data_IF_475454961889
#
_entry.id   IF_475454961889
#
_cell.length_a   1.000
_cell.length_b   1.000
_cell.length_c   1.000
_cell.angle_alpha   90.00
_cell.angle_beta   90.00
_cell.angle_gamma   90.00
#
_symmetry.space_group_name_H-M   'P 1'
#
loop_
_entity.id
_entity.type
_entity.pdbx_description
1 polymer ?
#
# COMPACT_ATOMS: atom_id res chain seq x y z
N UNK A 1 -77.25 12.12 5.54
CA UNK A 1 -76.15 12.14 7.12
C UNK A 1 -74.95 11.07 6.49
N UNK A 2 -74.06 11.88 6.75
CA UNK A 2 -72.47 11.67 5.39
C UNK A 2 -71.48 12.20 6.62
N UNK A 3 -70.72 11.12 7.03
CA UNK A 3 -69.93 11.32 8.25
C UNK A 3 -68.65 11.61 7.79
N UNK A 4 -67.75 12.90 7.81
CA UNK A 4 -66.33 12.87 8.07
C UNK A 4 -65.90 12.04 8.75
N UNK A 5 -64.84 11.08 8.53
CA UNK A 5 -64.05 10.53 9.71
C UNK A 5 -62.51 11.26 8.74
N UNK A 6 -62.01 12.00 10.10
CA UNK A 6 -60.60 12.67 10.01
C UNK A 6 -59.81 11.46 10.40
N UNK A 7 -58.97 11.05 9.43
CA UNK A 7 -57.59 10.24 10.39
C UNK A 7 -56.23 11.51 10.20
N UNK A 8 -55.17 11.47 11.44
CA UNK A 8 -54.91 12.11 11.40
C UNK A 8 -52.96 11.49 11.31
N UNK A 9 -52.42 11.84 10.45
CA UNK A 9 -51.53 10.42 9.84
C UNK A 9 -50.02 11.43 10.37
N UNK A 10 -49.32 10.95 11.40
CA UNK A 10 -48.43 11.21 12.11
C UNK A 10 -47.35 10.61 11.59
N UNK A 11 -46.47 11.81 10.68
CA UNK A 11 -44.97 11.46 9.62
C UNK A 11 -44.67 11.46 10.89
N UNK A 12 -43.84 10.02 10.77
CA UNK A 12 -42.40 9.85 11.52
C UNK A 12 -41.68 9.86 10.53
N UNK A 13 -40.58 11.12 10.85
CA UNK A 13 -39.54 11.75 10.05
C UNK A 13 -38.11 10.60 10.46
N UNK A 14 -37.86 9.58 9.20
CA UNK A 14 -36.16 9.85 10.02
C UNK A 14 -35.43 10.62 10.01
N UNK A 15 -34.64 10.01 11.64
CA UNK A 15 -33.57 10.35 11.64
C UNK A 15 -32.35 10.07 10.72
N UNK A 16 -31.91 11.00 10.27
CA UNK A 16 -30.63 10.20 9.31
C UNK A 16 -29.74 10.54 10.22
N UNK A 17 -29.11 9.38 10.62
CA UNK A 17 -28.06 9.08 11.62
C UNK A 17 -26.84 8.61 10.58
N UNK A 18 -25.76 9.69 9.91
CA UNK A 18 -24.97 10.22 9.10
C UNK A 18 -23.84 9.08 10.74
N UNK A 19 -23.54 8.12 9.59
CA UNK A 19 -22.35 7.34 10.46
C UNK A 19 -20.96 8.08 9.93
N UNK A 20 -19.77 8.19 10.82
CA UNK A 20 -18.52 8.78 10.05
C UNK A 20 -18.06 7.77 9.19
N UNK A 21 -17.53 8.08 8.28
CA UNK A 21 -16.84 7.25 6.82
C UNK A 21 -15.61 6.67 7.81
N UNK A 22 -16.22 5.36 7.38
CA UNK A 22 -15.09 4.15 8.03
C UNK A 22 -13.62 4.72 6.80
N UNK A 23 -12.62 4.89 7.84
CA UNK A 23 -11.39 5.64 7.46
C UNK A 23 -11.54 4.46 5.56
N UNK A 24 -11.34 5.75 4.97
CA UNK A 24 -11.23 5.61 3.50
C UNK A 24 -10.15 5.14 3.20
N UNK A 25 -10.09 3.78 2.90
CA UNK A 25 -8.76 2.55 2.53
C UNK A 25 -9.00 2.54 1.04
N UNK A 26 -7.60 2.66 0.28
CA UNK A 26 -7.65 1.87 -0.79
C UNK A 26 -8.28 0.36 -1.14
N UNK A 27 -8.83 0.67 -2.42
CA UNK A 27 -8.89 -0.80 -2.63
C UNK A 27 -8.06 -2.43 -2.91
N UNK A 28 -8.38 -3.23 -3.26
CA UNK A 28 -7.19 -4.15 -3.32
C UNK A 28 -6.16 -3.81 -4.31
N UNK A 29 -7.07 -3.69 -5.29
CA UNK A 29 -6.74 -3.26 -7.03
C UNK A 29 -5.93 -1.94 -6.85
N UNK A 30 -5.97 -0.59 -5.99
CA UNK A 30 -5.10 0.11 -5.94
C UNK A 30 -3.99 -0.38 -4.63
N UNK A 31 -4.14 -0.69 -4.11
CA UNK A 31 -2.91 -1.57 -3.28
C UNK A 31 -2.15 -2.47 -3.90
N UNK A 32 -2.39 -2.96 -4.81
CA UNK A 32 -1.51 -3.30 -5.71
C UNK A 32 -0.88 -3.17 -6.73
N UNK A 33 -1.74 -1.93 -7.36
CA UNK A 33 -0.84 -1.26 -8.42
C UNK A 33 0.37 -0.16 -7.90
N UNK A 34 -0.05 -0.18 -6.28
CA UNK A 34 1.08 0.81 -5.45
C UNK A 34 2.24 0.05 -5.07
N UNK A 35 1.92 -1.23 -4.81
CA UNK A 35 3.22 -2.24 -4.79
C UNK A 35 3.44 -2.36 -5.83
N UNK A 36 2.98 -2.23 -7.23
CA UNK A 36 3.28 -2.61 -8.26
C UNK A 36 4.34 -1.38 -8.85
N UNK A 37 3.83 -0.51 -8.59
CA UNK A 37 4.33 1.16 -8.91
C UNK A 37 6.15 1.16 -8.53
N UNK A 38 5.96 0.70 -6.63
CA UNK A 38 7.02 0.08 -5.90
C UNK A 38 8.17 -0.39 -5.61
N UNK A 39 7.83 -1.49 -6.77
CA UNK A 39 8.47 -2.43 -7.00
C UNK A 39 10.23 -2.35 -7.32
N UNK A 40 10.10 -1.12 -8.21
CA UNK A 40 11.52 -1.04 -8.91
C UNK A 40 12.55 -0.14 -7.85
N UNK A 41 12.24 0.23 -6.87
CA UNK A 41 12.12 1.38 -5.63
C UNK A 41 12.79 0.65 -4.75
N UNK A 42 11.87 -0.54 -4.52
CA UNK A 42 12.85 -1.05 -3.68
C UNK A 42 13.19 -2.22 -3.65
N UNK A 43 13.54 -2.97 -4.84
CA UNK A 43 14.57 -3.28 -5.43
C UNK A 43 16.05 -2.78 -5.30
N UNK A 44 15.69 -1.56 -6.02
CA UNK A 44 16.81 -1.10 -5.77
C UNK A 44 17.61 0.11 -4.22
N UNK A 45 16.63 -0.24 -3.49
CA UNK A 45 16.88 0.13 -2.42
C UNK A 45 17.63 -1.08 -1.68
N UNK A 46 17.44 -2.44 -1.57
CA UNK A 46 17.72 -3.33 -1.19
C UNK A 46 19.10 -3.76 -2.08
N UNK A 47 19.10 -3.32 -3.15
CA UNK A 47 20.76 -3.41 -3.82
C UNK A 47 21.85 -2.58 -3.23
N UNK A 48 21.35 -1.52 -2.76
CA UNK A 48 21.95 -0.55 -2.30
C UNK A 48 22.37 -0.47 -1.19
N UNK A 49 21.33 -1.10 -0.04
CA UNK A 49 21.68 -1.79 1.17
C UNK A 49 22.37 -3.11 1.53
N UNK A 50 22.27 -3.88 0.61
CA UNK A 50 22.64 -5.32 0.65
C UNK A 50 23.86 -5.43 0.15
N UNK A 51 24.83 -4.62 -1.17
CA UNK A 51 25.62 -5.18 -2.41
C UNK A 51 26.97 -5.53 -1.51
N UNK A 52 27.47 -4.88 -0.29
CA UNK A 52 28.26 -5.68 0.80
C UNK A 52 28.55 -6.77 1.60
N UNK A 53 27.62 -6.83 1.58
CA UNK A 53 26.61 -8.03 2.61
C UNK A 53 26.73 -9.72 1.98
N UNK A 54 26.17 -9.25 0.54
CA UNK A 54 25.72 -10.67 -0.23
C UNK A 54 27.09 -10.81 -1.09
N UNK A 55 27.29 -12.51 -1.18
CA UNK A 55 28.09 -12.85 -1.77
C UNK A 55 28.40 -12.78 -3.04
N UNK A 56 29.54 -12.00 -4.12
CA UNK A 56 29.81 -12.00 -5.17
C UNK A 56 29.43 -12.90 -6.41
N UNK A 57 28.97 -14.29 -6.13
CA UNK A 57 28.51 -14.93 -6.93
C UNK A 57 26.88 -14.93 -6.09
N UNK A 58 25.94 -14.85 -6.05
CA UNK A 58 25.02 -15.25 -4.79
C UNK A 58 24.11 -14.64 -6.01
N UNK A 59 22.58 -14.84 -5.35
CA UNK A 59 21.54 -14.70 -7.13
C UNK A 59 21.12 -13.53 -6.96
N UNK A 60 21.06 -12.64 -6.26
CA UNK A 60 20.96 -11.33 -6.91
C UNK A 60 22.22 -10.68 -7.65
N UNK A 61 23.71 -11.15 -7.54
CA UNK A 61 24.86 -10.67 -8.28
C UNK A 61 24.77 -11.28 -9.75
N UNK A 62 24.05 -12.69 -9.84
CA UNK A 62 23.65 -13.39 -11.06
C UNK A 62 22.90 -12.97 -11.87
N UNK A 63 21.78 -12.72 -11.25
CA UNK A 63 20.00 -12.45 -11.75
C UNK A 63 19.82 -10.63 -11.64
N UNK A 64 20.30 -9.82 -10.69
CA UNK A 64 20.32 -8.77 -10.52
C UNK A 64 19.70 -7.39 -11.80
N UNK A 65 20.22 -7.72 -12.48
CA UNK A 65 19.64 -6.74 -14.09
C UNK A 65 18.61 -7.19 -14.54
N UNK A 66 18.39 -8.50 -14.87
CA UNK A 66 17.28 -9.13 -15.19
C UNK A 66 15.88 -9.05 -13.69
N UNK A 67 16.25 -8.72 -12.69
CA UNK A 67 15.26 -8.69 -11.68
C UNK A 67 14.77 -7.47 -11.75
N UNK A 68 15.52 -6.18 -11.95
CA UNK A 68 15.19 -4.72 -11.78
C UNK A 68 14.90 -4.69 -13.37
N UNK A 69 15.30 -5.08 -14.14
CA UNK A 69 14.11 -5.36 -15.87
C UNK A 69 12.91 -5.59 -15.68
N UNK A 70 12.45 -6.97 -14.94
CA UNK A 70 11.16 -7.07 -14.69
C UNK A 70 10.31 -6.50 -13.84
N UNK A 71 10.83 -5.78 -12.92
CA UNK A 71 10.20 -4.87 -11.57
C UNK A 71 9.80 -3.53 -12.31
N UNK A 72 10.82 -2.98 -13.28
CA UNK A 72 11.02 -1.96 -13.83
C UNK A 72 10.02 -1.80 -14.99
N UNK A 73 9.60 -3.13 -15.99
CA UNK A 73 8.60 -3.35 -16.93
C UNK A 73 7.43 -2.81 -16.53
N UNK A 74 6.77 -1.64 -17.16
CA UNK A 74 5.51 -1.50 -16.83
C UNK A 74 5.05 -0.61 -15.67
N UNK A 75 5.88 -0.73 -14.77
CA UNK A 75 5.76 0.01 -13.64
C UNK A 75 5.20 1.30 -13.80
N UNK A 76 5.63 1.79 -14.31
CA UNK A 76 5.12 3.23 -14.31
C UNK A 76 3.82 4.14 -14.80
N UNK A 77 2.82 2.93 -15.64
CA UNK A 77 1.55 2.20 -15.56
C UNK A 77 0.78 3.01 -14.91
N UNK A 78 1.28 2.22 -13.35
CA UNK A 78 0.31 2.34 -12.18
C UNK A 78 0.71 3.31 -11.33
N UNK A 79 1.27 4.50 -11.55
CA UNK A 79 1.31 5.66 -10.97
C UNK A 79 0.32 6.68 -10.15
N UNK A 80 -0.67 6.53 -11.66
CA UNK A 80 -2.25 7.27 -10.78
C UNK A 80 -2.69 6.30 -9.94
N UNK A 81 -2.56 5.08 -9.63
CA UNK A 81 -3.50 4.31 -8.91
C UNK A 81 -2.94 4.50 -6.75
N UNK A 82 -1.37 4.38 -7.07
CA UNK A 82 -0.25 4.48 -6.46
C UNK A 82 -0.29 6.05 -5.66
N UNK A 83 -0.42 7.01 -6.35
CA UNK A 83 -0.80 8.57 -5.69
C UNK A 83 -1.82 7.74 -5.25
N UNK A 84 -3.06 8.04 -5.39
CA UNK A 84 -4.52 7.88 -4.90
C UNK A 84 -4.23 6.97 -3.38
N UNK A 85 -3.74 5.46 -3.72
CA UNK A 85 -3.08 4.88 -2.61
C UNK A 85 -2.70 6.15 -1.51
N UNK A 86 -1.32 6.16 -2.01
CA UNK A 86 -0.16 7.79 -1.16
C UNK A 86 -1.58 8.30 0.09
N UNK A 87 -1.82 9.10 -0.87
CA UNK A 87 -2.77 10.84 -0.48
C UNK A 87 -4.25 9.88 0.47
N UNK A 88 -4.86 8.72 0.01
CA UNK A 88 -5.16 8.18 1.23
C UNK A 88 -5.26 7.37 2.08
N UNK A 89 -3.82 6.75 2.27
CA UNK A 89 -3.22 6.35 3.70
C UNK A 89 -2.60 7.14 4.22
N UNK A 90 -1.99 8.55 3.68
CA UNK A 90 -1.35 9.39 4.34
C UNK A 90 -1.88 10.06 5.96
N UNK A 91 -2.65 9.52 6.54
CA UNK A 91 -2.90 9.66 7.68
C UNK A 91 -2.50 9.23 8.98
N UNK A 92 -1.23 7.97 8.58
CA UNK A 92 -0.94 7.30 9.82
C UNK A 92 0.72 7.48 9.92
N UNK A 93 1.43 7.99 8.65
CA UNK A 93 2.89 7.64 8.86
C UNK A 93 3.64 9.02 9.10
N UNK A 94 3.64 9.74 9.38
CA UNK A 94 4.60 11.08 9.60
C UNK A 94 4.77 11.90 8.29
N UNK A 95 4.21 11.47 7.28
CA UNK A 95 3.76 12.11 6.32
C UNK A 95 2.35 13.31 6.25
N UNK A 96 2.98 14.09 6.35
CA UNK A 96 1.92 15.42 6.27
C UNK A 96 1.14 15.32 4.51
N UNK A 97 -0.22 14.33 4.64
CA UNK A 97 -1.17 14.54 3.65
C UNK A 97 -1.28 15.43 2.59
N UNK A 98 -1.36 16.92 3.55
CA UNK A 98 -1.75 18.17 2.61
C UNK A 98 -0.15 19.23 1.73
N UNK A 99 0.51 18.62 2.51
CA UNK A 99 2.08 18.77 1.55
C UNK A 99 2.08 17.93 0.65
N UNK A 100 1.72 16.62 0.53
CA UNK A 100 1.99 15.73 -0.37
C UNK A 100 1.01 15.59 -1.62
N UNK A 101 -0.63 16.74 -1.30
CA UNK A 101 -1.31 16.64 -1.89
C UNK A 101 -1.09 18.11 -3.13
N UNK A 102 0.02 19.29 -2.36
CA UNK A 102 0.59 19.91 -2.34
C UNK A 102 1.55 19.98 -4.01
N UNK A 103 2.12 18.69 -4.23
CA UNK A 103 3.04 18.83 -5.15
C UNK A 103 2.52 18.38 -6.72
N UNK A 104 3.47 19.14 -7.13
CA UNK A 104 3.58 18.71 -8.79
C UNK A 104 3.81 17.62 -8.94
N UNK A 105 2.77 16.77 -9.70
CA UNK A 105 2.87 15.01 -10.21
C UNK A 105 4.62 14.85 -10.18
N UNK A 106 5.08 16.01 -10.67
CA UNK A 106 6.60 15.48 -11.77
C UNK A 106 6.98 15.61 -10.23
N UNK A 107 7.38 16.27 -9.46
CA UNK A 107 7.92 16.37 -8.37
C UNK A 107 7.73 15.04 -6.84
N UNK A 108 6.27 14.72 -7.09
CA UNK A 108 5.52 13.86 -6.02
C UNK A 108 6.39 12.84 -6.60
N UNK A 109 6.23 12.06 -7.95
CA UNK A 109 6.49 10.83 -8.14
C UNK A 109 8.19 10.29 -8.13
N UNK A 110 9.13 11.07 -7.84
CA UNK A 110 9.83 11.00 -7.64
C UNK A 110 10.84 10.58 -6.40
N UNK A 111 10.35 11.95 -5.52
CA UNK A 111 10.31 11.69 -3.99
C UNK A 111 9.64 10.74 -3.56
N UNK A 112 8.60 10.20 -4.11
CA UNK A 112 7.91 8.88 -3.15
C UNK A 112 8.91 7.81 -3.71
N UNK A 113 9.86 7.68 -5.09
CA UNK A 113 10.70 6.81 -5.55
C UNK A 113 11.74 6.69 -4.54
N UNK A 114 12.39 8.09 -4.13
CA UNK A 114 13.25 8.09 -3.04
C UNK A 114 12.69 7.74 -1.35
N UNK A 115 11.87 8.05 -1.37
CA UNK A 115 11.29 7.39 -0.28
C UNK A 115 10.62 6.45 0.47
N UNK A 116 10.41 5.01 -0.91
CA UNK A 116 10.78 4.00 -0.76
C UNK A 116 12.16 3.27 -0.67
N UNK A 117 13.23 3.68 -1.00
CA UNK A 117 14.65 3.70 -1.71
C UNK A 117 14.84 3.58 -0.22
N UNK A 118 14.39 5.07 0.42
CA UNK A 118 14.97 5.11 1.94
C UNK A 118 14.62 4.02 2.89
N UNK A 119 13.33 3.89 2.71
CA UNK A 119 12.08 3.07 3.78
C UNK A 119 13.28 1.59 3.66
N UNK A 120 13.32 1.31 2.49
CA UNK A 120 14.69 -0.28 2.48
C UNK A 120 15.34 -0.19 3.39
N UNK A 121 16.16 0.89 3.58
CA UNK A 121 17.91 1.05 3.75
C UNK A 121 17.21 1.32 5.91
N UNK A 122 16.38 1.42 5.94
CA UNK A 122 15.96 1.72 7.30
C UNK A 122 15.21 0.85 7.54
N UNK A 123 14.25 -0.43 7.41
CA UNK A 123 13.51 -1.61 7.34
C UNK A 123 14.65 -3.12 7.34
N UNK A 124 15.53 -2.95 6.48
CA UNK A 124 16.49 -4.08 6.17
C UNK A 124 17.71 -3.71 6.86
N UNK A 125 18.30 -4.64 7.61
CA UNK A 125 19.53 -4.56 8.35
C UNK A 125 20.35 -5.37 7.44
N UNK A 126 21.67 -4.86 7.16
CA UNK A 126 22.57 -5.59 7.20
C UNK A 126 22.76 -7.26 7.00
N UNK A 127 22.15 -7.53 8.58
CA UNK A 127 22.21 -9.03 9.12
C UNK A 127 21.33 -9.69 8.18
N UNK A 128 20.16 -9.09 7.79
CA UNK A 128 19.06 -9.86 7.24
C UNK A 128 18.87 -9.77 5.41
N UNK A 129 20.23 -9.30 4.84
CA UNK A 129 20.55 -9.40 3.34
C UNK A 129 20.20 -10.52 2.57
N UNK A 130 21.26 -11.52 3.45
CA UNK A 130 20.76 -12.87 2.86
C UNK A 130 19.70 -13.65 2.55
N UNK A 131 18.49 -13.25 3.92
CA UNK A 131 17.50 -13.54 4.21
C UNK A 131 16.36 -13.49 3.09
N UNK A 132 16.57 -12.07 3.13
CA UNK A 132 15.93 -11.41 1.58
C UNK A 132 16.28 -11.81 0.57
N UNK A 133 17.76 -11.86 0.18
CA UNK A 133 17.64 -12.74 -1.16
C UNK A 133 17.27 -13.70 -1.45
N UNK A 134 17.65 -14.35 -0.48
CA UNK A 134 16.67 -16.33 -0.42
C UNK A 134 15.31 -15.90 -1.00
N UNK A 135 14.54 -14.94 -0.09
CA UNK A 135 13.43 -14.19 -0.36
C UNK A 135 13.07 -14.15 -1.74
N UNK A 136 14.13 -13.07 -2.68
CA UNK A 136 13.68 -12.85 -3.87
C UNK A 136 13.94 -14.26 -4.64
N UNK A 137 14.70 -14.95 -4.54
CA UNK A 137 14.67 -16.18 -5.06
C UNK A 137 13.43 -17.18 -5.19
N UNK A 138 13.20 -16.86 -4.14
CA UNK A 138 11.61 -18.21 -4.35
C UNK A 138 10.67 -17.79 -5.09
N UNK A 139 10.67 -16.40 -5.08
CA UNK A 139 9.51 -15.30 -5.66
C UNK A 139 9.78 -15.02 -7.10
N UNK A 140 10.98 -14.89 -7.78
CA UNK A 140 11.27 -15.02 -8.85
C UNK A 140 11.00 -15.59 -9.82
N UNK A 141 10.11 -16.73 -9.90
CA UNK A 141 9.54 -17.80 -11.07
C UNK A 141 8.30 -16.58 -11.18
N UNK A 142 7.56 -15.77 -10.54
CA UNK A 142 6.41 -15.16 -10.65
C UNK A 142 6.40 -13.90 -11.17
N UNK A 143 5.76 -13.72 -12.27
CA UNK A 143 5.58 -12.25 -12.65
C UNK A 143 5.67 -11.12 -11.50
N UNK A 144 5.96 -9.90 -12.54
CA UNK A 144 6.17 -9.25 -11.28
C UNK A 144 4.50 -8.41 -10.73
N UNK A 145 3.47 -8.88 -11.55
CA UNK A 145 1.92 -8.41 -11.34
C UNK A 145 1.60 -9.72 -10.58
N UNK A 146 2.38 -11.12 -10.40
CA UNK A 146 1.42 -11.55 -9.24
C UNK A 146 2.46 -11.62 -8.08
N UNK A 147 3.48 -11.05 -8.01
CA UNK A 147 4.45 -10.44 -6.59
C UNK A 147 3.35 -9.38 -6.03
N UNK A 148 3.03 -8.18 -6.53
CA UNK A 148 2.31 -7.23 -6.59
C UNK A 148 1.30 -7.57 -5.77
N UNK A 149 0.37 -8.69 -6.42
CA UNK A 149 -1.07 -8.75 -5.28
C UNK A 149 -0.86 -9.99 -4.85
N UNK A 150 0.24 -10.71 -4.67
CA UNK A 150 0.49 -11.47 -3.24
C UNK A 150 0.75 -10.35 -2.16
N UNK A 151 1.83 -9.39 -2.51
CA UNK A 151 2.28 -8.26 -1.51
C UNK A 151 0.69 -8.02 -0.83
N UNK A 152 -0.37 -7.13 -2.25
CA UNK A 152 -1.17 -6.40 -1.45
C UNK A 152 -2.31 -7.28 -0.52
N UNK A 153 -2.52 -8.40 -0.82
CA UNK A 153 -3.26 -9.36 -0.59
C UNK A 153 -2.78 -9.51 1.28
N UNK A 154 -1.67 -9.95 1.02
CA UNK A 154 -0.60 -9.32 2.92
C UNK A 154 -1.04 -8.29 3.73
N UNK A 155 -0.80 -6.77 3.13
CA UNK A 155 -1.49 -5.47 3.09
C UNK A 155 -2.68 -5.42 4.28
N UNK A 156 -3.89 -6.25 2.86
CA UNK A 156 -4.96 -6.16 3.08
C UNK A 156 -5.40 -7.08 4.54
N UNK A 157 -4.46 -8.16 4.62
CA UNK A 157 -4.75 -9.26 5.40
C UNK A 157 -3.95 -8.35 6.47
N UNK A 158 -3.59 -7.61 7.06
CA UNK A 158 -3.01 -7.34 7.82
C UNK A 158 -3.85 -6.42 8.25
N UNK A 159 -3.90 -5.21 7.82
CA UNK A 159 -5.38 -4.01 7.69
C UNK A 159 -6.65 -4.84 8.58
N UNK A 160 -7.14 -6.06 7.72
CA UNK A 160 -8.14 -6.64 8.98
C UNK A 160 -7.94 -7.02 10.04
N UNK A 161 -6.63 -7.18 10.20
CA UNK A 161 -6.23 -7.88 11.51
C UNK A 161 -6.43 -6.23 12.32
N UNK A 162 -5.60 -5.89 12.04
CA UNK A 162 -5.50 -4.19 13.04
C UNK A 162 -7.48 -3.63 13.42
N UNK A 163 -7.74 -3.52 12.40
CA UNK A 163 -9.55 -3.24 12.39
C UNK A 163 -10.23 -4.44 13.70
N UNK A 164 -9.87 -5.70 14.00
CA UNK A 164 -11.00 -6.58 14.46
C UNK A 164 -10.13 -6.48 15.74
N UNK A 165 -8.96 -5.90 15.97
CA UNK A 165 -8.51 -5.54 16.97
C UNK A 165 -8.99 -4.64 17.99
N UNK A 166 -8.91 -3.12 16.73
CA UNK A 166 -9.50 -1.70 17.58
C UNK A 166 -10.85 -2.36 17.73
N UNK A 167 -12.02 -3.10 16.91
CA UNK A 167 -13.30 -3.27 17.24
C UNK A 167 -13.14 -4.03 18.57
N UNK A 168 -12.29 -5.01 18.70
CA UNK A 168 -12.68 -5.91 20.06
C UNK A 168 -12.02 -4.57 21.43
N UNK A 169 -11.03 -3.85 21.21
CA UNK A 169 -11.08 -2.52 22.05
C UNK A 169 -12.13 -1.78 22.42
N UNK A 170 -12.80 -1.27 21.39
CA UNK A 170 -13.85 -0.39 21.72
C UNK A 170 -14.81 -1.19 22.26
N UNK A 171 -15.73 -2.67 22.27
CA UNK A 171 -16.49 -3.03 22.45
C UNK A 171 -16.47 -3.86 24.04
N UNK A 172 -15.12 -3.59 25.12
CA UNK A 172 -15.21 -3.27 26.53
C UNK A 172 -15.01 -2.43 26.74
N UNK A 173 -15.30 -1.18 26.48
CA UNK A 173 -15.49 -0.01 27.28
C UNK A 173 -17.21 0.32 27.02
#
# INVERSE_FOLDING_TARGET
>A
MKALLASAALASLPLAISTPPVHARPDGETIESAVRFGLPALFAGFQATCSTELANDGYVARNGDRLAAKFTQGADIHWPAAKDALLTLGKGEGMDREMLAGMPDEALKPFVTALLQQMVSTEIKPSQCADVERGLELIDPLPADNIAGLIGFMVEMAERDEDADSAQAAGES
#
